data_IF_021038262932
#
_entry.id   IF_021038262932
#
_cell.length_a   1.000
_cell.length_b   1.000
_cell.length_c   1.000
_cell.angle_alpha   90.00
_cell.angle_beta   90.00
_cell.angle_gamma   90.00
#
_symmetry.space_group_name_H-M   'P 1'
#
loop_
_entity.id
_entity.type
_entity.pdbx_description
1 polymer ?
#
# COMPACT_ATOMS: atom_id res chain seq x y z
N UNK A 1 -12.27 -3.30 1.71
CA UNK A 1 -10.49 -2.69 1.14
C UNK A 1 -10.02 -2.85 2.37
N UNK A 2 -9.44 -2.21 3.15
CA UNK A 2 -8.35 -2.31 3.95
C UNK A 2 -7.91 -3.90 4.19
N UNK A 3 -8.70 -5.02 3.84
CA UNK A 3 -8.32 -6.17 4.16
C UNK A 3 -7.94 -7.07 2.90
N UNK A 4 -8.84 -6.26 1.55
CA UNK A 4 -8.31 -7.10 0.53
C UNK A 4 -6.85 -6.14 -0.44
N UNK A 5 -6.47 -4.99 0.26
CA UNK A 5 -5.51 -4.11 -0.12
C UNK A 5 -4.06 -4.91 1.41
N UNK A 6 -4.69 -5.38 2.02
CA UNK A 6 -3.71 -6.28 2.93
C UNK A 6 -3.43 -8.09 2.43
N UNK A 7 -4.16 -8.10 1.65
CA UNK A 7 -4.20 -9.26 1.05
C UNK A 7 -3.32 -8.80 -0.10
N UNK A 8 -3.58 -7.97 -1.17
CA UNK A 8 -3.11 -7.89 -2.66
C UNK A 8 -1.79 -7.63 -2.31
N UNK A 9 -0.94 -6.58 -1.03
CA UNK A 9 0.21 -6.56 -0.76
C UNK A 9 1.09 -7.36 -0.46
N UNK A 10 0.67 -8.74 0.37
CA UNK A 10 1.46 -9.95 1.35
C UNK A 10 1.36 -10.75 -0.49
N UNK A 11 0.43 -10.82 -1.25
CA UNK A 11 0.81 -11.67 -2.49
C UNK A 11 1.81 -10.77 -3.71
N UNK A 12 1.85 -9.66 -3.54
CA UNK A 12 2.85 -8.94 -4.50
C UNK A 12 3.86 -9.09 -3.85
N UNK A 13 4.24 -8.59 -2.81
CA UNK A 13 5.85 -8.78 -1.80
C UNK A 13 5.85 -10.40 -1.81
N UNK A 14 5.45 -11.35 -1.49
CA UNK A 14 5.45 -13.19 -1.32
C UNK A 14 5.99 -12.87 -3.08
N UNK A 15 5.82 -12.48 -4.05
CA UNK A 15 6.25 -12.71 -5.25
C UNK A 15 7.62 -12.47 -5.73
N UNK A 16 8.18 -11.61 -5.02
CA UNK A 16 9.09 -10.54 -5.19
C UNK A 16 10.63 -11.76 -4.52
N UNK A 17 11.69 -11.26 -5.30
CA UNK A 17 13.33 -12.31 -4.63
C UNK A 17 13.08 -11.30 -3.67
N UNK A 18 13.48 -11.80 -2.64
CA UNK A 18 14.17 -11.06 -1.38
C UNK A 18 12.75 -10.81 -0.56
N UNK A 19 11.86 -11.00 -0.66
CA UNK A 19 10.69 -10.68 -0.02
C UNK A 19 10.77 -10.63 1.72
N UNK A 20 10.33 -9.09 2.68
CA UNK A 20 10.85 -9.07 3.80
C UNK A 20 9.68 -8.19 4.10
N UNK A 21 9.03 -8.88 5.21
CA UNK A 21 8.20 -8.13 6.01
C UNK A 21 8.67 -6.76 6.10
N UNK A 22 7.69 -5.84 5.73
CA UNK A 22 8.14 -4.19 6.40
C UNK A 22 6.92 -3.84 6.64
N UNK A 23 6.80 -3.68 8.25
CA UNK A 23 5.36 -2.71 9.15
C UNK A 23 4.96 -1.31 8.33
N UNK A 24 5.83 -0.41 8.11
CA UNK A 24 5.66 0.59 7.62
C UNK A 24 5.24 0.57 6.16
N UNK A 25 5.54 -0.40 5.41
CA UNK A 25 4.82 -0.51 3.81
C UNK A 25 3.56 -1.02 4.32
N UNK A 26 2.79 -1.77 5.00
CA UNK A 26 1.54 -2.38 5.58
C UNK A 26 0.27 -1.08 6.10
N UNK A 27 1.53 -0.65 6.99
CA UNK A 27 0.65 1.17 7.72
C UNK A 27 0.28 2.03 6.57
N UNK A 28 1.14 2.20 5.30
CA UNK A 28 1.02 3.45 4.19
C UNK A 28 -0.08 2.59 3.65
N UNK A 29 -0.12 1.53 3.55
CA UNK A 29 -1.05 0.90 2.48
C UNK A 29 -2.45 1.06 2.63
N UNK A 30 -2.49 0.75 4.37
CA UNK A 30 -3.83 0.94 4.91
C UNK A 30 -4.26 2.28 5.29
N UNK A 31 -3.18 3.11 5.40
CA UNK A 31 -3.41 4.21 5.69
C UNK A 31 -3.90 4.99 4.28
N UNK A 32 -3.50 4.76 2.89
CA UNK A 32 -3.70 5.06 1.46
C UNK A 32 -5.47 4.44 1.22
N UNK A 33 -5.02 3.36 1.61
CA UNK A 33 -6.43 2.96 1.64
C UNK A 33 -7.89 3.56 2.00
N UNK A 34 -7.32 3.54 3.52
CA UNK A 34 -8.59 4.47 4.22
C UNK A 34 -8.54 5.86 3.63
N UNK A 35 -7.93 6.98 3.30
CA UNK A 35 -7.82 7.87 2.17
C UNK A 35 -8.46 7.68 1.41
N UNK A 36 -9.02 6.89 0.21
CA UNK A 36 -9.09 6.69 -1.08
C UNK A 36 -10.86 6.47 -0.54
N UNK A 37 -10.85 5.55 0.43
CA UNK A 37 -12.50 5.62 0.67
C UNK A 37 -13.37 6.53 1.48
N UNK A 38 -12.39 7.43 2.19
CA UNK A 38 -12.33 8.67 2.86
C UNK A 38 -12.39 9.58 1.77
N UNK A 39 -12.16 9.84 0.37
CA UNK A 39 -11.99 10.99 0.08
C UNK A 39 -11.34 12.31 0.47
N UNK A 40 -10.43 11.95 1.59
CA UNK A 40 -9.65 12.53 1.82
C UNK A 40 -8.23 12.45 1.96
N UNK A 41 -7.30 14.02 1.85
CA UNK A 41 -5.54 13.74 1.79
C UNK A 41 -5.36 13.57 2.42
N UNK A 42 -4.34 12.41 2.39
CA UNK A 42 -3.36 11.72 3.43
C UNK A 42 -1.94 12.33 2.92
N UNK A 43 -0.70 12.67 3.99
CA UNK A 43 0.88 13.01 3.94
C UNK A 43 1.35 11.64 4.63
N UNK A 44 2.10 11.00 4.30
CA UNK A 44 2.77 10.06 4.89
C UNK A 44 4.23 10.41 4.29
N UNK A 45 5.05 10.23 5.46
CA UNK A 45 6.39 10.07 5.74
C UNK A 45 6.99 8.79 5.92
N UNK A 46 7.33 8.37 4.30
CA UNK A 46 8.11 7.32 3.97
C UNK A 46 9.75 7.24 3.77
N UNK A 47 10.56 6.43 4.76
CA UNK A 47 12.14 6.60 4.71
C UNK A 47 12.14 5.48 3.51
N UNK A 48 13.45 5.57 2.74
CA UNK A 48 14.17 4.78 1.79
C UNK A 48 14.10 3.19 2.53
N UNK A 49 14.00 2.18 1.68
CA UNK A 49 13.45 1.04 1.77
C UNK A 49 12.28 0.50 2.67
N UNK A 50 11.36 1.57 2.70
CA UNK A 50 10.05 1.52 3.36
C UNK A 50 9.16 0.67 2.48
N UNK A 51 9.54 0.67 1.18
CA UNK A 51 8.67 0.27 -0.01
C UNK A 51 7.82 1.01 -0.85
N UNK A 52 7.81 2.52 -0.69
CA UNK A 52 6.70 3.72 0.06
C UNK A 52 6.06 3.13 -1.92
N UNK A 53 6.53 2.70 -3.33
CA UNK A 53 6.07 2.35 -4.74
C UNK A 53 4.56 1.32 -4.26
N UNK A 54 4.55 0.07 -3.78
CA UNK A 54 4.43 -0.95 -3.69
C UNK A 54 2.81 0.06 -2.44
N UNK A 55 3.24 0.40 -1.61
CA UNK A 55 2.31 1.28 -0.17
C UNK A 55 1.78 1.90 -0.50
N UNK A 56 1.56 2.89 -2.05
CA UNK A 56 0.46 3.44 -2.55
C UNK A 56 -0.18 2.77 -4.00
N UNK A 57 0.50 2.06 -4.61
CA UNK A 57 0.08 1.29 -5.65
C UNK A 57 -0.96 0.45 -5.61
N UNK A 58 -0.37 -0.53 -4.41
CA UNK A 58 -1.33 -1.51 -4.41
C UNK A 58 -2.84 -0.93 -3.74
N UNK A 59 -3.06 -0.14 -2.61
CA UNK A 59 -4.36 0.10 -2.60
C UNK A 59 -5.05 1.33 -3.54
N UNK A 60 -4.31 1.78 -4.75
CA UNK A 60 -4.54 2.49 -5.39
C UNK A 60 -5.60 1.27 -6.98
N UNK A 61 -4.83 0.23 -7.03
CA UNK A 61 -5.00 -0.82 -8.13
C UNK A 61 -6.48 -1.26 -7.39
N UNK A 62 -6.35 -1.86 -6.14
CA UNK A 62 -7.51 -2.62 -5.27
C UNK A 62 -8.45 -1.46 -5.31
N UNK A 63 -8.29 -0.48 -5.46
CA UNK A 63 -9.79 0.36 -5.48
C UNK A 63 -10.10 0.74 -6.93
N UNK A 64 -9.71 0.62 -7.98
CA UNK A 64 -9.99 1.02 -9.23
C UNK A 64 -9.49 1.89 -9.83
N UNK A 65 -8.73 3.06 -9.42
CA UNK A 65 -7.67 3.91 -9.53
C UNK A 65 -6.54 4.25 -9.99
N UNK A 66 -6.06 4.57 -11.06
CA UNK A 66 -4.92 4.59 -11.55
C UNK A 66 -4.29 5.89 -10.58
N UNK A 67 -2.93 5.16 -10.56
CA UNK A 67 -2.19 5.74 -10.09
C UNK A 67 -1.47 7.33 -10.98
N UNK A 68 -0.43 7.95 -10.67
CA UNK A 68 0.01 9.01 -10.93
C UNK A 68 1.25 8.63 -11.13
#
# INVERSE_FOLDING_TARGET
>A
MSADVTAALAAVTGALPAAEERPGQRQMAQAVASSIDSGRHLVVQAGTGTGKTLGYLVPAIVAGKRGV
#
